data_IF_259852338137
#
_entry.id   IF_259852338137
#
_cell.length_a   1.000
_cell.length_b   1.000
_cell.length_c   1.000
_cell.angle_alpha   90.00
_cell.angle_beta   90.00
_cell.angle_gamma   90.00
#
_symmetry.space_group_name_H-M   'P 1'
#
loop_
_entity.id
_entity.type
_entity.pdbx_description
1 polymer ?
#
# COMPACT_ATOMS: atom_id res chain seq x y z
N UNK A 1 70.61 -12.14 -43.57
CA UNK A 1 70.48 -11.49 -41.48
C UNK A 1 68.98 -11.37 -41.41
N UNK A 2 68.27 -12.06 -41.06
CA UNK A 2 67.30 -11.93 -41.08
C UNK A 2 66.58 -10.44 -39.77
N UNK A 3 66.18 -9.59 -40.42
CA UNK A 3 65.55 -8.51 -39.25
C UNK A 3 64.39 -9.09 -38.29
N UNK A 4 64.39 -8.50 -36.96
CA UNK A 4 63.52 -9.07 -35.90
C UNK A 4 62.70 -8.07 -35.64
N UNK A 5 61.44 -7.68 -36.04
CA UNK A 5 60.35 -6.79 -35.60
C UNK A 5 59.98 -6.97 -34.29
N UNK A 6 60.38 -6.14 -33.29
CA UNK A 6 59.57 -6.26 -31.79
C UNK A 6 58.26 -5.72 -31.98
N UNK A 7 57.12 -6.19 -31.97
CA UNK A 7 55.63 -5.45 -31.54
C UNK A 7 55.25 -5.55 -30.36
N UNK A 8 55.21 -3.84 -30.39
CA UNK A 8 54.72 -3.54 -28.69
C UNK A 8 53.52 -3.54 -28.52
N UNK A 9 53.14 -4.35 -27.50
CA UNK A 9 51.50 -4.36 -27.43
C UNK A 9 51.50 -3.25 -26.25
N UNK A 10 50.33 -2.35 -26.33
CA UNK A 10 50.04 -1.28 -25.70
C UNK A 10 48.83 -1.59 -24.81
N UNK A 11 49.20 -2.32 -23.82
CA UNK A 11 48.27 -2.78 -22.75
C UNK A 11 47.28 -1.13 -22.35
N UNK A 12 46.08 -1.07 -23.11
CA UNK A 12 45.01 -0.54 -22.80
C UNK A 12 44.22 -0.27 -21.57
N UNK A 13 44.94 -0.26 -20.15
CA UNK A 13 43.61 -0.01 -18.72
C UNK A 13 42.21 0.70 -19.09
N UNK A 14 41.34 -0.01 -19.10
CA UNK A 14 40.33 0.53 -19.41
C UNK A 14 39.67 0.40 -17.82
N UNK A 15 39.79 1.66 -17.49
CA UNK A 15 39.28 1.83 -15.99
C UNK A 15 37.52 1.39 -16.12
N UNK A 16 37.55 0.45 -15.56
CA UNK A 16 35.89 0.30 -15.13
C UNK A 16 35.42 1.25 -13.49
N UNK A 17 33.84 2.08 -14.21
CA UNK A 17 33.53 2.59 -12.92
C UNK A 17 33.38 1.46 -11.92
N UNK A 18 34.16 2.05 -10.78
CA UNK A 18 33.24 0.99 -9.38
C UNK A 18 32.26 2.20 -9.17
N UNK A 19 31.15 1.72 -9.63
CA UNK A 19 29.88 1.62 -8.62
C UNK A 19 29.98 0.95 -7.44
N UNK A 20 30.14 1.93 -6.40
CA UNK A 20 29.98 2.09 -4.79
C UNK A 20 28.87 1.76 -4.33
N UNK A 21 28.31 0.35 -5.28
CA UNK A 21 27.22 0.22 -4.31
C UNK A 21 27.00 0.89 -2.79
N UNK A 22 26.34 1.92 -2.34
CA UNK A 22 26.11 2.20 -0.89
C UNK A 22 26.14 0.60 -0.44
N UNK A 23 26.82 0.61 1.02
CA UNK A 23 25.91 -0.15 2.12
C UNK A 23 24.39 0.13 2.49
N UNK A 24 23.45 -0.83 2.03
CA UNK A 24 22.45 -0.32 2.27
C UNK A 24 22.06 -0.52 4.16
N UNK A 25 21.57 0.58 4.11
CA UNK A 25 21.18 0.32 5.97
C UNK A 25 20.38 -0.82 5.96
N UNK A 26 21.43 -1.40 7.51
CA UNK A 26 20.40 -2.60 8.10
C UNK A 26 19.53 -2.02 9.25
N UNK A 27 18.46 -2.32 9.32
CA UNK A 27 17.30 -1.38 9.98
C UNK A 27 16.80 -3.00 11.06
N UNK A 28 16.46 -2.33 12.20
CA UNK A 28 15.85 -3.13 13.31
C UNK A 28 15.20 -2.01 14.20
N UNK A 29 13.82 -2.63 13.62
CA UNK A 29 13.09 -1.73 14.43
C UNK A 29 12.17 -1.86 15.66
N UNK A 30 12.62 -3.01 16.08
CA UNK A 30 12.66 -3.09 17.48
C UNK A 30 13.50 -2.57 18.51
N UNK A 31 14.77 -1.98 17.99
CA UNK A 31 15.64 -1.53 19.16
C UNK A 31 15.88 -0.44 19.37
N UNK A 32 16.61 0.41 19.88
CA UNK A 32 17.45 1.67 19.23
C UNK A 32 18.15 2.05 17.71
N UNK A 33 17.75 3.08 17.04
CA UNK A 33 16.76 4.22 17.90
C UNK A 33 15.31 4.00 17.61
N UNK A 34 14.70 2.93 17.03
CA UNK A 34 13.63 2.89 16.69
C UNK A 34 12.39 2.44 17.70
N UNK A 35 13.08 1.55 18.52
CA UNK A 35 11.95 1.13 19.44
C UNK A 35 10.39 0.96 19.55
N UNK A 36 10.03 0.17 18.45
CA UNK A 36 8.73 0.41 17.90
C UNK A 36 7.91 -0.15 18.92
N UNK A 37 8.45 -0.87 19.77
CA UNK A 37 7.22 -1.93 20.83
C UNK A 37 7.62 -1.35 21.95
N UNK A 38 7.96 -0.12 22.53
CA UNK A 38 8.25 0.96 23.34
C UNK A 38 7.12 2.31 22.87
N UNK A 39 6.83 2.47 21.79
CA UNK A 39 6.17 3.78 20.71
C UNK A 39 4.60 3.55 21.93
N UNK A 40 4.21 4.48 22.19
CA UNK A 40 2.81 5.02 22.00
C UNK A 40 2.10 5.19 20.80
N UNK A 41 1.15 4.59 20.67
CA UNK A 41 0.77 5.12 19.36
C UNK A 41 -0.15 6.14 19.43
N UNK A 42 -0.18 6.97 18.37
CA UNK A 42 -1.02 7.65 18.09
C UNK A 42 -1.70 8.31 16.33
N UNK A 43 -1.55 6.66 16.35
CA UNK A 43 -2.59 6.25 15.19
C UNK A 43 -4.41 6.47 15.42
N UNK A 44 -5.27 6.47 14.13
CA UNK A 44 -6.61 6.72 14.37
C UNK A 44 -7.42 5.97 15.32
N UNK A 45 -6.82 4.65 15.28
CA UNK A 45 -7.09 3.15 16.33
C UNK A 45 -7.09 3.38 17.58
N UNK A 46 -5.46 3.87 17.79
CA UNK A 46 -4.99 4.00 19.28
C UNK A 46 -6.01 5.20 19.86
N UNK A 47 -6.40 6.49 18.59
CA UNK A 47 -7.71 7.58 19.42
C UNK A 47 -8.77 6.86 19.84
N UNK A 48 -9.12 6.00 18.89
CA UNK A 48 -10.68 5.63 18.85
C UNK A 48 -10.87 4.56 20.10
N UNK A 49 -9.68 3.98 20.30
CA UNK A 49 -9.71 2.66 21.71
C UNK A 49 -9.97 3.34 22.97
N UNK A 50 -9.21 4.66 22.89
CA UNK A 50 -9.37 5.45 24.21
C UNK A 50 -10.48 6.40 24.46
N UNK A 51 -11.20 6.74 22.96
CA UNK A 51 -12.82 6.56 23.51
C UNK A 51 -13.63 5.79 24.11
N UNK A 52 -13.17 4.42 23.37
CA UNK A 52 -14.00 3.04 23.76
C UNK A 52 -14.05 2.40 25.15
N UNK A 53 -12.49 2.56 25.66
CA UNK A 53 -12.40 2.24 27.10
C UNK A 53 -12.63 3.59 28.10
N UNK A 54 -12.63 4.84 27.84
CA UNK A 54 -13.44 5.84 28.42
C UNK A 54 -14.79 5.54 28.82
N UNK A 55 -15.42 5.07 27.30
CA UNK A 55 -16.94 4.98 27.52
C UNK A 55 -17.33 5.96 26.49
N UNK A 56 -16.68 7.03 26.07
CA UNK A 56 -17.04 8.28 24.81
C UNK A 56 -17.53 7.65 23.87
N UNK A 57 -17.04 6.32 23.02
CA UNK A 57 -17.40 5.66 21.90
C UNK A 57 -17.93 4.55 22.41
N UNK A 58 -19.14 4.19 21.36
CA UNK A 58 -20.17 3.07 21.92
C UNK A 58 -20.12 1.82 20.67
N UNK A 59 -19.77 1.23 20.71
CA UNK A 59 -19.68 0.36 19.68
C UNK A 59 -21.39 -0.50 19.62
N UNK A 60 -21.80 -0.60 18.37
CA UNK A 60 -23.27 -2.24 18.11
C UNK A 60 -22.77 -3.14 18.65
N UNK A 61 -22.82 -4.05 19.66
CA UNK A 61 -22.96 -5.62 19.74
C UNK A 61 -23.27 -6.00 19.63
N UNK A 62 -24.69 -6.13 19.24
CA UNK A 62 -25.74 -6.75 18.55
C UNK A 62 -25.59 -7.77 17.89
N UNK A 63 -25.03 -7.89 16.52
CA UNK A 63 -24.80 -8.74 15.95
C UNK A 63 -23.04 -8.43 15.43
N UNK A 64 -22.84 -9.46 14.83
CA UNK A 64 -21.52 -9.37 13.88
C UNK A 64 -21.24 -8.07 12.96
N UNK A 65 -22.23 -7.86 12.16
CA UNK A 65 -22.30 -6.76 11.34
C UNK A 65 -22.63 -5.90 11.59
N UNK A 66 -23.68 -5.19 12.82
CA UNK A 66 -24.12 -4.08 13.37
C UNK A 66 -22.65 -3.69 14.27
N UNK A 67 -21.48 -4.76 14.36
CA UNK A 67 -20.59 -4.10 15.57
C UNK A 67 -19.57 -3.82 13.89
N UNK A 68 -19.63 -4.71 13.11
CA UNK A 68 -18.30 -4.04 12.10
C UNK A 68 -18.55 -3.31 11.69
N UNK A 69 -19.81 -2.63 11.03
CA UNK A 69 -20.53 -1.44 10.61
C UNK A 69 -20.15 -0.39 11.68
N UNK A 70 -20.57 -0.18 12.98
CA UNK A 70 -20.09 0.75 13.91
C UNK A 70 -18.62 0.59 14.10
N UNK A 71 -17.89 0.25 14.41
CA UNK A 71 -16.25 -0.02 13.97
C UNK A 71 -15.87 0.88 12.96
N UNK A 72 -16.46 0.30 11.71
CA UNK A 72 -15.64 1.03 10.35
C UNK A 72 -16.86 2.33 10.44
N UNK A 73 -17.79 2.80 11.13
CA UNK A 73 -18.20 4.15 10.99
C UNK A 73 -17.34 4.85 11.75
N UNK A 74 -16.84 4.40 13.12
CA UNK A 74 -15.78 5.40 14.56
C UNK A 74 -14.79 5.65 13.67
N UNK A 75 -14.03 5.10 12.77
CA UNK A 75 -12.93 4.80 11.88
C UNK A 75 -13.17 5.42 10.72
N UNK A 76 -13.91 6.29 10.25
CA UNK A 76 -14.88 6.31 9.18
C UNK A 76 -13.59 5.59 7.91
N UNK A 77 -14.27 4.76 7.70
CA UNK A 77 -13.93 3.83 6.70
C UNK A 77 -15.18 3.15 6.10
N UNK A 78 -15.10 3.75 4.72
CA UNK A 78 -15.96 3.25 4.08
C UNK A 78 -16.76 1.99 3.61
N UNK A 79 -17.72 1.54 3.80
CA UNK A 79 -18.13 -0.04 3.85
C UNK A 79 -17.84 -0.11 2.02
N UNK A 80 -18.04 0.78 0.97
CA UNK A 80 -17.83 0.58 -0.23
C UNK A 80 -16.84 -0.12 -0.68
N UNK A 81 -15.46 0.22 0.21
CA UNK A 81 -14.33 -0.40 -0.11
C UNK A 81 -13.94 -1.83 0.50
N UNK A 82 -14.82 -2.48 0.10
CA UNK A 82 -14.75 -3.68 0.80
C UNK A 82 -14.00 -4.46 -0.39
N UNK A 83 -13.25 -5.46 -0.16
CA UNK A 83 -12.45 -6.37 -1.32
C UNK A 83 -12.73 -7.97 0.05
N UNK A 84 -12.57 -8.63 -0.63
CA UNK A 84 -12.91 -9.97 -0.48
C UNK A 84 -11.82 -11.15 -0.71
N UNK A 85 -11.51 -11.78 0.08
CA UNK A 85 -10.05 -12.70 -0.20
C UNK A 85 -10.45 -14.05 0.35
N UNK A 86 -9.94 -15.10 0.00
CA UNK A 86 -10.05 -16.39 0.23
C UNK A 86 -8.96 -17.21 0.74
N UNK A 87 -7.74 -16.76 0.23
CA UNK A 87 -6.67 -16.93 0.36
C UNK A 87 -6.66 -17.21 1.89
N UNK A 88 -5.73 -18.02 2.61
CA UNK A 88 -5.78 -18.19 4.28
C UNK A 88 -3.96 -17.54 4.25
N UNK A 89 -3.90 -16.38 3.88
CA UNK A 89 -2.85 -15.64 4.24
C UNK A 89 -2.99 -14.55 5.05
N UNK A 90 -3.15 -15.02 6.55
CA UNK A 90 -3.83 -13.69 7.40
C UNK A 90 -3.59 -14.71 9.30
N UNK A 91 -3.35 -14.03 9.84
CA UNK A 91 -3.72 -14.96 11.56
C UNK A 91 -4.90 -15.50 11.45
N UNK A 92 -5.95 -15.49 10.82
CA UNK A 92 -7.08 -16.37 10.77
C UNK A 92 -7.21 -17.90 9.96
N UNK A 93 -6.14 -17.66 9.53
CA UNK A 93 -5.42 -18.50 8.31
C UNK A 93 -6.48 -20.07 8.11
N UNK A 94 -6.84 -20.60 9.66
CA UNK A 94 -7.78 -21.44 10.40
C UNK A 94 -9.02 -21.62 9.67
N UNK A 95 -10.06 -20.20 9.55
CA UNK A 95 -11.41 -20.30 9.13
C UNK A 95 -11.28 -19.33 7.46
N UNK A 96 -10.71 -18.92 7.10
CA UNK A 96 -10.15 -18.04 5.69
C UNK A 96 -10.19 -18.83 4.62
N UNK A 97 -11.28 -19.62 3.90
CA UNK A 97 -10.77 -20.45 2.70
C UNK A 97 -12.14 -19.94 1.84
N UNK A 98 -12.07 -20.59 0.40
CA UNK A 98 -13.25 -20.33 -0.77
C UNK A 98 -14.88 -20.45 0.09
N UNK A 99 -15.20 -20.62 0.84
CA UNK A 99 -16.51 -20.99 1.48
C UNK A 99 -16.39 -20.35 3.08
N UNK A 100 -15.48 -19.44 3.20
CA UNK A 100 -15.91 -18.24 4.38
C UNK A 100 -14.28 -17.45 4.24
N UNK A 101 -14.97 -16.55 2.85
CA UNK A 101 -13.98 -15.52 2.50
C UNK A 101 -13.89 -14.07 3.39
N UNK A 102 -12.32 -14.07 3.99
CA UNK A 102 -12.40 -12.60 4.39
C UNK A 102 -12.85 -11.19 3.83
N UNK A 103 -13.26 -10.33 4.53
CA UNK A 103 -13.53 -9.01 4.36
C UNK A 103 -12.57 -8.00 4.64
N UNK A 104 -12.05 -7.28 3.73
CA UNK A 104 -11.00 -6.06 3.94
C UNK A 104 -12.04 -4.32 3.84
N UNK A 105 -11.55 -3.73 4.11
CA UNK A 105 -12.26 -2.42 4.32
C UNK A 105 -10.85 -1.21 5.07
N UNK A 106 -10.87 -0.58 4.03
CA UNK A 106 -10.04 0.87 4.42
C UNK A 106 -10.73 2.11 3.59
N UNK A 107 -9.72 2.82 4.81
CA UNK A 107 -9.35 4.25 3.91
C UNK A 107 -8.22 4.93 4.10
N UNK A 108 -7.47 5.68 4.13
CA UNK A 108 -6.39 6.36 3.85
C UNK A 108 -5.28 5.87 4.91
N UNK A 109 -5.66 5.64 5.98
CA UNK A 109 -4.60 5.43 6.81
C UNK A 109 -5.32 4.18 8.20
N UNK A 110 -6.34 3.92 7.59
CA UNK A 110 -6.65 2.37 8.44
C UNK A 110 -7.22 1.36 7.23
N UNK A 111 -7.47 -0.05 7.58
CA UNK A 111 -7.30 -1.47 7.23
C UNK A 111 -8.03 -2.05 8.20
N UNK A 112 -9.10 -2.35 7.65
CA UNK A 112 -9.92 -3.52 8.70
C UNK A 112 -10.08 -4.65 8.01
N UNK A 113 -10.13 -5.72 8.59
CA UNK A 113 -9.93 -7.31 8.26
C UNK A 113 -11.40 -7.80 9.45
N UNK A 114 -12.19 -8.82 8.50
CA UNK A 114 -13.09 -9.24 9.05
C UNK A 114 -13.70 -10.46 9.06
N UNK A 115 -13.46 -11.63 9.15
CA UNK A 115 -13.84 -13.10 8.70
C UNK A 115 -15.38 -13.42 9.91
N UNK A 116 -16.30 -13.91 9.03
CA UNK A 116 -16.91 -13.80 9.36
C UNK A 116 -17.14 -15.28 10.78
N UNK A 117 -17.79 -15.13 11.96
CA UNK A 117 -17.31 -16.24 12.68
C UNK A 117 -16.02 -16.12 13.79
N UNK A 118 -15.04 -14.76 13.07
CA UNK A 118 -14.02 -14.97 13.33
C UNK A 118 -13.54 -13.22 14.29
N UNK A 119 -12.08 -12.86 14.28
CA UNK A 119 -12.19 -11.70 14.74
C UNK A 119 -11.85 -10.67 14.17
N UNK A 120 -12.01 -9.18 14.62
CA UNK A 120 -11.28 -7.61 13.65
C UNK A 120 -10.30 -7.61 13.92
N UNK A 121 -9.70 -7.64 13.01
CA UNK A 121 -8.20 -7.43 12.50
C UNK A 121 -8.09 -5.67 12.05
N UNK A 122 -6.94 -5.15 12.24
CA UNK A 122 -6.76 -3.50 12.30
C UNK A 122 -5.75 -3.37 12.14
N UNK A 123 -5.08 -2.76 10.97
CA UNK A 123 -3.78 -2.16 10.94
C UNK A 123 -4.85 -0.51 10.55
N UNK A 124 -3.50 0.20 11.70
CA UNK A 124 -3.36 1.78 11.67
C UNK A 124 -2.15 2.24 11.50
N UNK A 125 -1.95 3.35 10.60
CA UNK A 125 -0.96 4.13 10.06
C UNK A 125 -0.63 4.82 11.31
N UNK A 126 0.83 4.50 12.08
CA UNK A 126 1.34 5.99 13.10
C UNK A 126 2.12 6.58 12.09
N UNK A 127 1.98 8.02 12.34
CA UNK A 127 2.79 8.94 11.27
C UNK A 127 3.57 8.69 11.92
N UNK A 128 4.95 7.89 13.22
CA UNK A 128 5.86 8.26 13.60
C UNK A 128 6.50 6.04 12.96
N UNK A 129 5.80 5.61 13.40
CA UNK A 129 6.18 4.12 13.81
C UNK A 129 5.97 3.00 12.18
N UNK A 130 4.63 3.77 11.23
CA UNK A 130 3.95 3.08 10.45
C UNK A 130 2.85 1.84 10.95
N UNK A 131 2.63 1.16 10.62
CA UNK A 131 1.83 0.10 10.61
C UNK A 131 1.66 -0.58 12.22
N UNK A 132 0.59 -0.58 12.74
CA UNK A 132 0.18 -0.63 14.02
C UNK A 132 -0.75 -1.81 14.34
N UNK A 133 -0.73 -2.72 14.85
CA UNK A 133 -1.60 -4.13 14.88
C UNK A 133 -2.31 -4.25 16.04
N UNK A 134 -3.76 -4.39 15.37
CA UNK A 134 -4.68 -4.37 17.13
C UNK A 134 -5.41 -5.71 16.60
N UNK A 135 -6.25 -6.04 17.41
CA UNK A 135 -7.16 -7.01 16.81
C UNK A 135 -8.18 -6.68 18.07
N UNK A 136 -9.41 -6.86 17.67
CA UNK A 136 -10.19 -7.48 18.93
C UNK A 136 -11.07 -8.54 18.95
N UNK A 137 -11.04 -8.96 19.57
CA UNK A 137 -11.40 -10.64 19.66
C UNK A 137 -13.20 -11.00 19.23
N UNK A 138 -13.55 -12.37 18.83
CA UNK A 138 -14.10 -12.19 18.42
C UNK A 138 -15.51 -11.99 19.32
N UNK A 139 -16.04 -11.20 18.85
CA UNK A 139 -17.51 -10.82 19.42
C UNK A 139 -18.59 -11.94 19.77
N UNK A 140 -18.81 -11.94 20.99
CA UNK A 140 -20.38 -12.40 21.83
C UNK A 140 -20.99 -11.53 21.23
N UNK A 141 -22.71 -11.65 20.47
CA UNK A 141 -23.82 -10.76 20.46
C UNK A 141 -24.61 -10.56 21.53
N UNK A 142 -24.44 -9.26 21.82
CA UNK A 142 -25.69 -9.12 22.72
C UNK A 142 -24.79 -8.65 24.24
N UNK A 143 -23.28 -9.27 24.07
CA UNK A 143 -22.45 -8.96 25.19
C UNK A 143 -21.56 -7.80 25.06
N UNK A 144 -20.40 -7.59 25.62
CA UNK A 144 -19.55 -6.31 25.96
C UNK A 144 -19.14 -5.94 24.64
N UNK A 145 -18.46 -4.74 24.22
CA UNK A 145 -17.06 -4.57 23.51
C UNK A 145 -15.92 -6.10 23.31
N UNK A 146 -15.47 -5.95 22.80
CA UNK A 146 -14.68 -7.42 22.76
C UNK A 146 -13.55 -7.00 23.04
N UNK A 147 -12.73 -7.25 23.79
CA UNK A 147 -11.25 -7.10 24.23
C UNK A 147 -10.18 -6.76 23.03
N UNK A 148 -9.93 -5.90 23.23
CA UNK A 148 -8.73 -5.08 22.31
C UNK A 148 -7.18 -5.22 22.66
N UNK A 149 -6.49 -5.86 21.45
CA UNK A 149 -4.89 -6.30 22.25
C UNK A 149 -4.30 -5.56 20.88
N UNK A 150 -2.96 -5.16 21.36
CA UNK A 150 -1.71 -5.38 20.07
C UNK A 150 -1.13 -6.52 20.08
N UNK A 151 -1.08 -6.59 19.22
CA UNK A 151 -0.06 -8.03 18.61
C UNK A 151 0.72 -7.95 17.70
N UNK A 152 2.00 -8.80 18.36
CA UNK A 152 3.16 -9.32 17.82
C UNK A 152 3.38 -10.17 16.89
N UNK A 153 1.76 -10.90 16.97
CA UNK A 153 1.76 -12.22 16.16
C UNK A 153 2.25 -11.59 14.44
N UNK A 154 1.81 -10.33 14.17
CA UNK A 154 1.52 -9.72 12.72
C UNK A 154 2.44 -9.72 12.07
N UNK A 155 4.47 -9.78 12.98
CA UNK A 155 5.30 -9.62 12.09
C UNK A 155 5.98 -10.51 11.41
N UNK A 156 5.34 -11.52 11.39
CA UNK A 156 5.70 -12.74 10.92
C UNK A 156 5.72 -12.85 9.63
N UNK A 157 4.91 -11.95 9.13
CA UNK A 157 4.46 -11.71 7.64
C UNK A 157 4.53 -9.88 7.32
N UNK A 158 4.41 -8.93 8.32
CA UNK A 158 4.15 -7.51 8.14
C UNK A 158 6.11 -6.85 8.16
N UNK A 159 6.47 -7.39 9.21
CA UNK A 159 7.88 -7.27 9.25
C UNK A 159 9.06 -7.83 8.00
N UNK A 160 8.39 -8.70 6.92
CA UNK A 160 9.29 -9.06 6.63
C UNK A 160 9.83 -8.61 4.81
N UNK A 161 10.55 -9.30 4.40
CA UNK A 161 11.03 -9.24 2.81
C UNK A 161 10.16 -7.67 2.03
N UNK A 162 9.21 -8.62 2.13
CA UNK A 162 7.96 -7.86 1.30
C UNK A 162 7.98 -6.17 1.83
N UNK A 163 8.01 -5.82 2.75
CA UNK A 163 7.96 -4.28 3.33
C UNK A 163 9.73 -4.01 4.07
N UNK A 164 10.55 -4.21 3.58
CA UNK A 164 11.81 -4.14 3.59
C UNK A 164 12.41 -4.41 5.02
N UNK A 165 11.98 -5.41 6.20
CA UNK A 165 11.53 -5.59 6.92
C UNK A 165 11.55 -4.68 8.36
N UNK A 166 10.53 -3.68 7.73
CA UNK A 166 10.18 -2.70 8.25
C UNK A 166 8.43 -2.94 8.63
N UNK A 167 7.66 -2.56 9.89
CA UNK A 167 6.19 -2.66 10.17
C UNK A 167 5.43 -2.10 8.98
N UNK A 168 4.95 -2.86 7.99
CA UNK A 168 4.11 -2.83 7.23
C UNK A 168 3.10 -3.43 6.77
N UNK A 169 2.44 -2.74 5.13
CA UNK A 169 1.09 -3.56 4.43
C UNK A 169 1.56 -4.09 3.51
N UNK A 170 0.77 -5.91 4.00
CA UNK A 170 1.25 -6.49 2.68
C UNK A 170 -0.42 -6.75 1.77
N UNK A 171 -0.14 -7.12 0.27
CA UNK A 171 -1.61 -7.83 -0.19
C UNK A 171 -0.39 -8.79 -0.91
N UNK A 172 -1.13 -10.01 -1.09
CA UNK A 172 -0.48 -11.09 -1.97
C UNK A 172 -0.98 -11.71 -2.86
N UNK A 173 -0.14 -12.14 -3.89
CA UNK A 173 -1.21 -12.69 -5.17
C UNK A 173 -0.72 -14.21 -5.80
N UNK A 174 -2.07 -15.55 -5.09
CA UNK A 174 -1.93 -16.84 -5.12
C UNK A 174 -2.82 -17.73 -5.57
N UNK A 175 -2.56 -18.77 -5.81
CA UNK A 175 -3.43 -19.88 -6.23
C UNK A 175 -4.07 -20.82 -4.78
N UNK A 176 -5.22 -20.51 -4.36
CA UNK A 176 -5.51 -20.67 -3.01
C UNK A 176 -5.92 -22.41 -3.29
N UNK A 177 -5.85 -23.56 -2.42
CA UNK A 177 -6.73 -24.58 -2.75
C UNK A 177 -8.14 -24.25 -1.91
N UNK A 178 -8.58 -25.37 -1.70
CA UNK A 178 -9.94 -25.24 -0.91
C UNK A 178 -9.84 -25.04 0.50
N UNK A 179 -9.30 -25.46 1.47
CA UNK A 179 -8.52 -25.20 2.45
C UNK A 179 -7.75 -23.81 2.67
N UNK A 180 -7.97 -22.74 1.78
CA UNK A 180 -6.85 -21.73 1.75
C UNK A 180 -5.72 -21.93 1.64
N UNK A 181 -5.16 -22.66 1.76
CA UNK A 181 -3.49 -22.64 1.35
C UNK A 181 -3.33 -22.27 0.42
N UNK A 182 -2.38 -22.19 0.04
CA UNK A 182 -1.47 -21.41 -1.27
C UNK A 182 -0.69 -23.24 -2.05
N UNK A 183 -1.64 -23.18 -3.23
CA UNK A 183 -1.00 -23.74 -3.85
C UNK A 183 0.43 -23.14 -5.04
N UNK A 184 0.01 -22.26 -5.34
CA UNK A 184 1.16 -21.66 -6.02
C UNK A 184 1.15 -20.13 -5.76
N UNK A 185 2.42 -18.98 -5.54
CA UNK A 185 2.73 -17.76 -5.38
C UNK A 185 3.03 -17.09 -6.65
N UNK A 186 1.85 -16.12 -7.18
CA UNK A 186 2.45 -15.39 -8.10
C UNK A 186 3.12 -13.67 -7.20
N UNK A 187 2.97 -13.34 -6.56
CA UNK A 187 3.47 -12.46 -6.05
C UNK A 187 3.26 -12.82 -4.58
N UNK A 188 4.54 -12.23 -4.15
CA UNK A 188 4.73 -12.04 -2.43
C UNK A 188 5.46 -10.85 -1.98
N UNK A 189 6.31 -10.58 -2.76
CA UNK A 189 7.49 -9.73 -1.91
C UNK A 189 7.33 -8.04 -2.43
N UNK A 190 6.59 -7.94 -3.89
CA UNK A 190 6.26 -6.77 -4.20
C UNK A 190 4.99 -5.64 -3.75
N UNK A 191 5.23 -4.61 -3.64
CA UNK A 191 3.60 -3.96 -3.26
C UNK A 191 3.83 -2.73 -4.34
N UNK A 192 3.06 -2.31 -4.63
CA UNK A 192 2.22 -0.68 -5.52
C UNK A 192 2.17 -0.44 -6.50
N UNK A 193 1.45 0.30 -7.28
CA UNK A 193 0.51 0.46 -8.55
C UNK A 193 1.76 0.07 -9.62
N UNK A 194 2.52 -0.53 -9.60
CA UNK A 194 3.40 -0.62 -10.44
C UNK A 194 3.53 -2.12 -10.71
N UNK A 195 2.78 -2.98 -10.02
CA UNK A 195 2.79 -4.52 -10.38
C UNK A 195 1.42 -4.68 -11.89
N UNK A 196 2.09 -5.42 -12.15
CA UNK A 196 1.22 -5.69 -13.46
C UNK A 196 -0.28 -6.37 -13.26
N UNK A 197 -1.48 -6.21 -13.68
CA UNK A 197 -2.60 -6.17 -13.31
C UNK A 197 -2.99 -8.16 -12.98
N UNK A 198 -2.42 -8.38 -14.35
CA UNK A 198 -2.72 -9.99 -14.53
C UNK A 198 -1.72 -10.75 -13.50
N UNK A 199 -0.70 -9.81 -12.69
CA UNK A 199 -0.20 -10.18 -11.56
C UNK A 199 -0.95 -10.42 -10.62
N UNK A 200 -2.26 -9.50 -10.39
CA UNK A 200 -2.92 -9.35 -9.27
C UNK A 200 -3.92 -10.24 -8.63
N UNK A 201 -4.56 -10.27 -7.66
CA UNK A 201 -5.58 -10.68 -7.60
C UNK A 201 -5.99 -11.99 -7.53
N UNK A 202 -4.67 -12.96 -7.43
CA UNK A 202 -4.60 -13.95 -7.09
C UNK A 202 -5.01 -14.56 -5.48
N UNK A 203 -6.35 -15.74 -5.67
CA UNK A 203 -7.01 -15.83 -3.99
C UNK A 203 -7.59 -14.40 -3.44
N UNK A 204 -8.10 -13.53 -4.72
CA UNK A 204 -8.98 -12.74 -4.00
C UNK A 204 -10.62 -12.88 -5.13
N UNK A 205 -11.36 -12.69 -4.56
CA UNK A 205 -12.56 -11.91 -5.49
C UNK A 205 -12.51 -11.06 -5.99
N UNK A 206 -12.78 -10.93 -7.29
CA UNK A 206 -13.48 -9.63 -8.30
C UNK A 206 -14.57 -9.22 -8.70
N UNK A 207 -15.23 -8.02 -8.39
CA UNK A 207 -15.95 -8.29 -8.83
C UNK A 207 -15.94 -6.73 -10.25
N UNK A 208 -17.12 -6.25 -10.94
CA UNK A 208 -17.24 -5.20 -11.10
C UNK A 208 -16.83 -5.46 -13.10
N UNK A 209 -17.08 -4.64 -13.68
CA UNK A 209 -16.79 -4.45 -15.23
C UNK A 209 -15.36 -3.35 -15.42
N UNK A 210 -14.28 -4.53 -15.56
CA UNK A 210 -12.93 -4.81 -15.35
C UNK A 210 -12.33 -4.56 -16.79
N UNK A 211 -12.74 -4.89 -17.74
CA UNK A 211 -12.03 -5.59 -19.36
C UNK A 211 -10.92 -6.38 -19.05
N UNK A 212 -10.57 -6.93 -18.67
CA UNK A 212 -9.16 -7.82 -18.13
C UNK A 212 -9.79 -9.12 -18.54
N UNK A 213 -8.88 -9.23 -19.98
CA UNK A 213 -9.24 -10.47 -20.69
C UNK A 213 -8.20 -11.60 -20.13
N UNK A 214 -6.78 -11.76 -19.01
CA UNK A 214 -6.52 -12.93 -18.18
C UNK A 214 -6.46 -12.11 -16.91
N UNK A 215 -7.13 -12.92 -15.92
CA UNK A 215 -6.68 -12.78 -14.18
C UNK A 215 -6.29 -13.56 -13.81
N UNK A 216 -6.13 -13.68 -12.50
CA UNK A 216 -5.76 -14.69 -11.35
C UNK A 216 -7.01 -14.66 -10.32
N UNK A 217 -8.20 -13.44 -10.59
CA UNK A 217 -8.95 -13.49 -9.84
C UNK A 217 -10.33 -14.64 -9.74
N UNK A 218 -10.95 -14.86 -8.46
CA UNK A 218 -11.65 -15.75 -8.87
C UNK A 218 -11.38 -17.18 -9.32
N UNK A 219 -10.25 -17.62 -8.89
CA UNK A 219 -9.66 -18.36 -8.97
C UNK A 219 -9.07 -19.82 -8.46
N UNK A 220 -9.23 -20.75 -7.70
CA UNK A 220 -8.88 -21.77 -7.18
C UNK A 220 -8.14 -23.37 -7.60
N UNK A 221 -6.88 -23.61 -6.93
CA UNK A 221 -6.64 -25.31 -7.51
C UNK A 221 -7.24 -26.24 -6.89
N UNK A 222 -8.00 -27.02 -7.76
CA UNK A 222 -8.61 -28.19 -7.60
C UNK A 222 -7.15 -29.18 -7.64
N UNK A 223 -6.89 -30.70 -6.80
CA UNK A 223 -6.37 -31.60 -6.71
C UNK A 223 -7.25 -32.62 -7.82
N UNK A 224 -6.04 -32.71 -8.68
CA UNK A 224 -6.33 -33.18 -10.19
C UNK A 224 -5.68 -35.18 -10.01
N UNK A 225 -6.20 -35.93 -10.63
CA UNK A 225 -5.44 -37.57 -10.47
C UNK A 225 -4.17 -37.33 -10.82
N UNK A 226 -4.17 -36.42 -12.07
CA UNK A 226 -2.94 -36.84 -13.30
C UNK A 226 -2.16 -35.71 -13.93
N UNK A 227 -2.22 -34.47 -12.94
CA UNK A 227 -2.12 -33.38 -13.11
C UNK A 227 -1.39 -32.63 -12.26
N UNK A 228 -1.70 -33.04 -11.10
CA UNK A 228 -1.43 -32.20 -9.69
C UNK A 228 -2.26 -31.70 -8.94
N UNK A 229 -2.52 -30.26 -9.83
CA UNK A 229 -3.30 -29.21 -9.41
C UNK A 229 -4.24 -28.76 -11.12
N UNK A 230 -5.03 -28.41 -11.07
CA UNK A 230 -5.81 -27.51 -12.28
C UNK A 230 -6.44 -26.43 -11.88
N UNK A 231 -6.60 -25.47 -12.33
CA UNK A 231 -7.22 -23.99 -12.21
C UNK A 231 -8.87 -24.46 -12.11
N UNK A 232 -9.69 -24.13 -11.67
CA UNK A 232 -10.97 -24.14 -11.44
C UNK A 232 -11.61 -22.41 -11.14
N UNK A 233 -12.77 -22.06 -11.84
CA UNK A 233 -12.85 -20.67 -11.86
C UNK A 233 -14.30 -20.64 -10.35
N UNK A 234 -14.56 -19.25 -9.51
CA UNK A 234 -15.26 -19.70 -8.36
C UNK A 234 -15.85 -18.46 -8.00
N UNK A 235 -17.09 -18.29 -8.68
CA UNK A 235 -18.16 -17.21 -8.38
C UNK A 235 -17.86 -16.73 -7.16
N UNK A 236 -18.27 -15.30 -7.04
CA UNK A 236 -18.29 -14.67 -5.63
C UNK A 236 -19.48 -15.58 -5.71
N UNK A 237 -19.78 -16.08 -3.97
CA UNK A 237 -20.68 -16.52 -3.80
C UNK A 237 -21.44 -17.77 -3.84
N UNK A 238 -20.69 -18.24 -5.13
CA UNK A 238 -20.82 -19.82 -5.52
C UNK A 238 -20.75 -20.81 -4.57
N UNK A 239 -19.53 -20.79 -3.59
CA UNK A 239 -19.79 -21.07 -2.79
C UNK A 239 -19.39 -20.67 -0.45
N UNK A 240 -20.07 -19.77 -0.88
CA UNK A 240 -19.27 -18.56 0.37
C UNK A 240 -21.18 -18.00 0.57
N UNK A 241 -21.46 -17.30 1.89
CA UNK A 241 -22.60 -16.68 1.98
C UNK A 241 -22.08 -15.51 2.38
N UNK A 242 -22.58 -14.58 1.20
CA UNK A 242 -21.83 -13.54 0.92
C UNK A 242 -22.92 -12.64 1.74
N UNK A 243 -24.19 -13.03 2.55
CA UNK A 243 -25.03 -12.59 3.43
C UNK A 243 -24.27 -11.79 4.70
N UNK A 244 -22.85 -12.94 5.31
CA UNK A 244 -22.41 -12.36 6.38
C UNK A 244 -21.49 -11.25 6.45
N UNK A 245 -21.18 -11.10 5.24
CA UNK A 245 -20.65 -9.62 5.11
C UNK A 245 -21.58 -8.55 4.36
N UNK A 246 -20.79 -7.32 4.27
CA UNK A 246 -21.78 -5.54 4.19
C UNK A 246 -22.01 -5.90 2.60
N UNK A 247 -21.45 -6.33 1.92
CA UNK A 247 -21.60 -6.20 0.31
C UNK A 247 -21.36 -7.51 -0.11
N UNK A 248 -22.16 -7.60 -1.65
CA UNK A 248 -21.91 -9.04 -1.97
C UNK A 248 -20.87 -8.92 -2.98
N UNK A 249 -20.09 -7.47 -2.73
CA UNK A 249 -19.06 -7.58 -4.08
C UNK A 249 -17.93 -7.25 -3.56
N UNK A 250 -17.29 -7.03 -4.23
CA UNK A 250 -15.36 -6.75 -4.42
C UNK A 250 -14.87 -5.89 -5.46
N UNK A 251 -15.33 -4.79 -5.32
CA UNK A 251 -15.15 -4.20 -6.82
C UNK A 251 -13.50 -3.70 -7.15
N UNK A 252 -13.63 -3.60 -8.20
CA UNK A 252 -12.01 -3.88 -8.74
C UNK A 252 -11.25 -2.25 -8.41
N UNK A 253 -12.43 -1.05 -8.39
CA UNK A 253 -11.65 0.30 -8.30
C UNK A 253 -10.68 0.16 -6.70
N UNK A 254 -11.83 -0.07 -5.54
CA UNK A 254 -11.21 -0.66 -4.19
C UNK A 254 -9.78 -1.22 -4.48
N UNK A 255 -9.98 -1.84 -5.09
CA UNK A 255 -8.55 -2.99 -4.87
C UNK A 255 -7.39 -2.36 -5.60
N UNK A 256 -7.52 -1.28 -6.61
CA UNK A 256 -6.36 -0.58 -7.22
C UNK A 256 -5.92 0.44 -6.43
N UNK A 257 -7.04 1.34 -5.90
CA UNK A 257 -6.47 2.23 -4.63
C UNK A 257 -5.78 1.79 -3.64
N UNK A 258 -6.59 0.57 -3.04
CA UNK A 258 -6.13 -0.21 -1.62
C UNK A 258 -3.97 -0.55 -2.51
N UNK A 259 -3.82 -1.19 -3.64
CA UNK A 259 -2.57 -1.53 -4.18
C UNK A 259 -1.55 -0.36 -3.74
N UNK A 260 -2.42 1.09 -4.64
CA UNK A 260 -1.09 1.82 -4.45
C UNK A 260 -1.36 2.77 -2.93
N UNK A 261 -2.23 2.73 -2.41
CA UNK A 261 -1.78 2.85 -0.85
C UNK A 261 -0.50 2.18 -0.18
N UNK A 262 -1.15 0.70 -0.06
CA UNK A 262 0.31 0.04 0.58
C UNK A 262 1.39 0.14 -0.14
N UNK A 263 1.81 0.41 -1.60
CA UNK A 263 2.75 0.72 -1.81
C UNK A 263 3.38 1.92 -1.60
N UNK A 264 2.61 3.20 -1.77
CA UNK A 264 3.32 4.48 -0.91
C UNK A 264 3.82 4.22 0.64
N UNK A 265 2.54 3.53 1.45
CA UNK A 265 2.69 3.61 3.05
C UNK A 265 4.35 2.56 3.24
N UNK A 266 4.19 1.83 2.06
CA UNK A 266 5.67 0.95 2.77
C UNK A 266 6.58 1.39 2.35
N UNK A 267 6.62 2.85 1.05
CA UNK A 267 7.98 3.25 0.80
C UNK A 267 8.34 4.58 2.15
N UNK A 268 7.35 5.09 2.03
CA UNK A 268 7.09 6.23 3.30
C UNK A 268 7.61 5.52 4.47
N UNK A 269 7.28 4.60 5.58
CA UNK A 269 8.30 3.97 6.57
C UNK A 269 9.08 3.38 6.19
N UNK A 270 9.60 2.61 5.17
CA UNK A 270 10.93 2.42 4.87
C UNK A 270 11.93 3.58 4.97
N UNK A 271 11.43 4.62 3.81
CA UNK A 271 12.73 5.72 4.39
C UNK A 271 12.52 6.34 5.17
N UNK A 272 11.44 7.02 6.18
CA UNK A 272 11.65 7.08 8.30
C UNK A 272 12.43 6.41 8.61
N UNK A 273 12.17 5.18 8.78
CA UNK A 273 13.20 3.80 9.37
C UNK A 273 14.58 4.33 8.75
N UNK A 274 15.11 4.38 7.34
CA UNK A 274 16.51 4.66 7.23
C UNK A 274 16.95 6.09 7.58
N UNK A 275 16.00 7.00 7.27
CA UNK A 275 16.73 8.60 7.76
C UNK A 275 16.57 8.11 9.49
N UNK A 276 15.78 7.73 9.97
CA UNK A 276 16.15 7.62 11.56
C UNK A 276 17.34 7.21 12.05
N UNK A 277 17.66 6.13 11.52
CA UNK A 277 18.89 5.04 11.64
C UNK A 277 19.95 6.20 11.38
N UNK A 278 20.10 6.73 10.07
CA UNK A 278 21.30 7.25 9.41
C UNK A 278 21.28 8.86 10.41
N UNK A 279 20.58 9.10 11.34
CA UNK A 279 20.74 10.21 11.76
C UNK A 279 21.23 9.66 13.34
N UNK A 280 20.61 8.55 13.69
CA UNK A 280 21.52 7.97 14.90
C UNK A 280 22.76 7.89 14.92
N UNK A 281 23.17 7.16 13.59
CA UNK A 281 24.61 6.94 13.08
C UNK A 281 25.36 8.43 13.27
N UNK A 282 24.75 9.51 12.50
CA UNK A 282 25.22 10.61 12.83
C UNK A 282 25.59 11.40 14.03
N UNK A 283 24.88 11.14 14.95
CA UNK A 283 24.61 11.91 16.11
C UNK A 283 23.30 13.06 16.17
N UNK A 284 22.85 12.94 15.34
CA UNK A 284 21.61 14.06 15.41
C UNK A 284 21.75 14.37 13.52
N UNK A 285 22.60 14.22 13.24
CA UNK A 285 23.21 15.10 11.92
C UNK A 285 23.34 13.48 10.51
N UNK A 286 22.55 14.19 9.18
CA UNK A 286 23.60 13.52 8.42
C UNK A 286 24.27 13.40 7.91
N UNK A 287 25.64 12.80 8.16
CA UNK A 287 26.65 12.28 7.39
C UNK A 287 26.83 12.69 5.99
N UNK A 288 27.78 13.66 5.55
CA UNK A 288 28.02 13.80 3.92
C UNK A 288 28.33 12.04 3.20
N UNK A 289 28.06 10.70 3.89
CA UNK A 289 28.26 9.87 3.15
C UNK A 289 26.83 8.87 3.01
N UNK A 290 26.08 10.03 3.62
CA UNK A 290 24.56 8.88 3.72
C UNK A 290 23.68 9.89 2.49
N UNK A 291 24.33 11.29 1.82
CA UNK A 291 23.70 12.02 0.84
C UNK A 291 22.94 10.67 -0.06
N UNK A 292 24.44 10.03 -0.69
CA UNK A 292 23.49 9.02 -2.15
C UNK A 292 22.34 8.54 -1.81
N UNK A 293 22.42 8.04 -0.72
CA UNK A 293 21.40 6.83 -0.32
C UNK A 293 19.77 8.21 0.15
N UNK A 294 19.93 9.09 0.93
CA UNK A 294 18.66 10.15 0.54
C UNK A 294 18.61 10.46 -0.52
N UNK A 295 19.45 10.94 -1.63
CA UNK A 295 18.77 10.87 -2.93
C UNK A 295 17.81 9.76 -3.59
N UNK A 296 18.28 8.67 -3.45
CA UNK A 296 17.75 7.26 -3.80
C UNK A 296 16.57 7.65 -3.16
N UNK A 297 16.29 7.28 -2.22
CA UNK A 297 14.81 7.32 -1.13
C UNK A 297 14.35 8.19 -2.06
N UNK A 298 15.03 9.54 -2.13
CA UNK A 298 13.78 11.21 -2.82
C UNK A 298 13.70 10.90 -4.00
N UNK A 299 14.21 10.09 -5.30
CA UNK A 299 13.97 9.57 -5.72
C UNK A 299 12.84 8.52 -6.04
N UNK A 300 13.27 7.23 -5.19
CA UNK A 300 11.70 6.44 -5.53
C UNK A 300 10.72 7.18 -4.94
N UNK A 301 10.59 7.76 -4.32
CA UNK A 301 9.17 8.13 -2.99
C UNK A 301 8.49 9.34 -4.12
N UNK A 302 9.72 10.05 -4.63
CA UNK A 302 8.54 11.37 -5.89
C UNK A 302 8.73 10.28 -7.52
N UNK A 303 8.99 9.20 -7.62
CA UNK A 303 8.47 8.56 -8.77
C UNK A 303 7.37 7.91 -8.97
N UNK A 304 7.07 7.55 -7.32
CA UNK A 304 5.72 6.34 -6.91
C UNK A 304 4.91 7.72 -6.73
N UNK A 305 5.26 8.41 -6.16
CA UNK A 305 4.25 9.70 -5.98
C UNK A 305 3.79 10.53 -7.28
N UNK A 306 4.22 10.45 -7.90
CA UNK A 306 4.39 10.72 -9.21
C UNK A 306 3.72 9.54 -10.64
N UNK A 307 3.64 8.43 -9.91
CA UNK A 307 2.90 7.26 -10.68
C UNK A 307 3.97 6.85 -12.22
N UNK A 308 5.33 6.85 -12.16
CA UNK A 308 5.86 6.69 -13.17
C UNK A 308 5.59 5.29 -13.90
N UNK A 309 5.59 4.04 -12.72
CA UNK A 309 5.44 2.85 -13.32
C UNK A 309 4.15 2.44 -13.22
N UNK A 310 3.39 3.32 -13.12
CA UNK A 310 1.70 2.54 -13.15
C UNK A 310 1.64 1.77 -13.86
N UNK A 311 0.72 0.41 -13.22
CA UNK A 311 0.44 -0.80 -14.43
C UNK A 311 -0.36 -0.12 -14.92
N UNK A 312 -0.50 -0.05 -16.20
CA UNK A 312 -1.43 0.35 -17.75
C UNK A 312 -3.07 -0.52 -17.20
N UNK A 313 -4.33 0.45 -17.54
CA UNK A 313 -5.27 -0.24 -16.97
C UNK A 313 -5.86 -0.72 -18.75
N UNK A 314 -6.61 -1.71 -18.74
CA UNK A 314 -7.41 -1.92 -20.17
C UNK A 314 -7.90 -1.06 -21.04
N UNK A 315 -7.46 -1.47 -22.79
CA UNK A 315 -7.59 -0.35 -23.40
C UNK A 315 -9.33 0.18 -23.52
N UNK A 316 -10.29 -0.66 -22.75
CA UNK A 316 -11.52 -0.07 -22.83
C UNK A 316 -11.91 0.78 -21.36
N UNK A 317 -11.11 0.55 -20.46
CA UNK A 317 -10.78 1.41 -19.10
C UNK A 317 -11.45 0.25 -18.24
N UNK A 318 -12.32 0.41 -16.84
CA UNK A 318 -12.33 0.03 -15.79
C UNK A 318 -14.10 0.42 -15.99
N UNK A 319 -14.56 0.06 -14.92
CA UNK A 319 -15.85 1.30 -14.20
C UNK A 319 -15.85 0.58 -12.69
N UNK A 320 -15.62 1.82 -11.78
CA UNK A 320 -15.72 1.29 -10.53
C UNK A 320 -17.01 1.45 -10.04
N UNK A 321 -17.14 0.59 -8.55
CA UNK A 321 -18.30 1.17 -8.46
C UNK A 321 -19.06 2.85 -7.78
N UNK A 322 -20.04 3.53 -8.30
CA UNK A 322 -20.21 4.48 -7.77
C UNK A 322 -20.79 5.52 -6.72
N UNK A 323 -20.82 4.13 -5.07
CA UNK A 323 -20.63 4.30 -4.03
C UNK A 323 -19.32 4.44 -3.67
N UNK A 324 -18.10 3.51 -3.82
CA UNK A 324 -16.74 4.06 -3.62
C UNK A 324 -16.24 5.10 -4.04
N UNK A 325 -16.46 5.76 -5.59
CA UNK A 325 -16.19 6.42 -6.05
C UNK A 325 -16.85 8.10 -5.31
N UNK A 326 -18.05 8.04 -4.93
CA UNK A 326 -18.56 9.33 -3.93
C UNK A 326 -18.19 9.30 -2.78
N UNK A 327 -17.52 8.01 -1.94
CA UNK A 327 -17.31 8.22 -0.45
C UNK A 327 -15.76 8.36 -0.62
N UNK A 328 -14.75 7.82 -1.38
CA UNK A 328 -13.16 8.16 -1.95
C UNK A 328 -13.43 9.72 -1.80
N UNK A 329 -14.17 10.37 -2.75
CA UNK A 329 -14.22 11.70 -3.34
C UNK A 329 -14.64 12.35 -2.28
N UNK A 330 -15.27 11.88 -1.12
CA UNK A 330 -16.20 13.18 -0.30
C UNK A 330 -15.26 14.27 0.51
N UNK A 331 -13.96 13.53 0.61
CA UNK A 331 -12.89 14.57 1.32
C UNK A 331 -11.69 15.14 0.77
N UNK A 332 -12.62 15.12 -0.91
CA UNK A 332 -10.96 15.30 -1.89
C UNK A 332 -10.64 17.02 -1.45
N UNK A 333 -9.53 17.56 -1.62
CA UNK A 333 -9.44 18.91 -1.54
C UNK A 333 -9.00 19.19 -3.19
N UNK A 334 -10.40 20.11 -3.23
CA UNK A 334 -10.29 20.98 -5.09
C UNK A 334 -9.62 22.24 -4.83
N UNK A 335 -8.96 22.55 -6.14
CA UNK A 335 -8.36 23.34 -6.07
C UNK A 335 -9.73 24.93 -6.91
N UNK A 336 -9.51 25.83 -7.24
CA UNK A 336 -10.28 27.28 -7.26
C UNK A 336 -11.30 26.66 -8.81
N UNK A 337 -10.32 25.83 -9.55
CA UNK A 337 -10.74 25.18 -11.22
C UNK A 337 -11.50 23.56 -10.69
N UNK A 338 -11.67 23.74 -9.70
CA UNK A 338 -12.42 22.26 -9.36
C UNK A 338 -11.38 21.06 -9.44
N UNK A 339 -10.22 21.25 -9.90
CA UNK A 339 -9.45 19.69 -9.80
C UNK A 339 -8.67 19.28 -8.99
N UNK A 340 -8.85 17.54 -8.14
CA UNK A 340 -8.39 17.10 -6.95
C UNK A 340 -7.18 15.80 -7.43
N UNK A 341 -6.41 15.87 -6.29
CA UNK A 341 -5.45 14.23 -6.64
C UNK A 341 -6.27 12.94 -6.48
N UNK A 342 -7.72 13.60 -5.97
CA UNK A 342 -8.88 12.38 -5.88
C UNK A 342 -9.50 11.93 -7.21
N UNK A 343 -9.48 12.91 -8.23
CA UNK A 343 -10.09 12.98 -9.31
C UNK A 343 -9.54 11.73 -10.28
N UNK A 344 -10.83 10.63 -10.69
CA UNK A 344 -10.58 9.78 -11.04
C UNK A 344 -10.71 9.85 -12.64
N UNK A 345 -9.59 8.92 -13.01
CA UNK A 345 -9.92 8.78 -15.04
C UNK A 345 -10.47 7.55 -15.33
N UNK A 346 -9.81 6.59 -14.67
CA UNK A 346 -10.17 4.94 -15.05
C UNK A 346 -10.48 4.59 -16.17
N UNK A 347 -10.30 5.28 -17.25
CA UNK A 347 -10.27 4.61 -19.06
C UNK A 347 -9.03 4.58 -19.25
N UNK A 348 -7.70 5.26 -19.04
CA UNK A 348 -6.36 4.86 -19.04
C UNK A 348 -5.47 4.81 -18.03
N UNK A 349 -5.97 5.20 -17.01
CA UNK A 349 -4.95 5.06 -15.83
C UNK A 349 -6.18 5.30 -14.62
N UNK A 350 -5.76 5.37 -13.49
CA UNK A 350 -6.48 5.70 -11.98
C UNK A 350 -6.73 6.57 -12.04
N UNK A 351 -5.39 8.10 -11.29
CA UNK A 351 -6.09 9.31 -11.29
C UNK A 351 -5.94 10.21 -12.78
N UNK A 352 -6.96 10.96 -12.61
CA UNK A 352 -6.46 11.85 -13.70
C UNK A 352 -5.71 13.13 -13.73
N UNK A 353 -4.97 13.02 -12.33
CA UNK A 353 -3.77 13.94 -12.12
C UNK A 353 -2.87 12.87 -11.70
N UNK A 354 -1.51 12.73 -11.93
CA UNK A 354 -1.00 11.47 -11.36
C UNK A 354 -0.04 12.47 -10.57
N UNK A 355 -0.62 12.48 -9.48
CA UNK A 355 0.11 12.76 -8.02
C UNK A 355 -0.60 12.05 -6.68
N UNK A 356 0.10 11.35 -6.03
CA UNK A 356 -0.60 10.92 -4.90
C UNK A 356 -1.44 11.50 -3.98
N UNK A 357 -2.93 11.33 -4.03
CA UNK A 357 -3.76 11.95 -2.53
C UNK A 357 -2.92 11.57 -1.33
N UNK A 358 -2.12 10.47 -1.04
CA UNK A 358 -1.61 10.06 0.35
C UNK A 358 -0.24 11.31 0.73
N UNK A 359 0.04 12.31 -0.01
CA UNK A 359 0.73 13.74 0.20
C UNK A 359 -0.19 14.23 1.39
N UNK A 360 -1.65 13.84 1.46
CA UNK A 360 -3.04 14.45 2.66
C UNK A 360 -2.40 13.62 3.97
N UNK A 361 -1.95 12.34 4.40
CA UNK A 361 -2.16 11.72 5.41
C UNK A 361 -1.35 12.29 6.11
N UNK A 362 -1.26 11.92 7.46
CA UNK A 362 -0.56 12.01 8.44
C UNK A 362 1.22 11.09 8.12
N UNK A 363 0.89 10.23 7.53
CA UNK A 363 1.92 9.20 7.20
C UNK A 363 2.80 10.40 6.05
N UNK A 364 2.44 10.82 5.50
CA UNK A 364 3.33 11.94 4.78
C UNK A 364 3.87 13.20 5.60
N UNK A 365 2.83 13.45 6.13
CA UNK A 365 2.78 15.30 6.99
C UNK A 365 3.79 15.16 7.79
N UNK A 366 4.05 14.06 8.57
CA UNK A 366 4.91 14.06 9.80
C UNK A 366 6.36 12.93 8.97
N UNK A 367 6.95 12.81 7.88
CA UNK A 367 7.61 12.66 7.56
C UNK A 367 8.84 13.32 7.94
N UNK A 368 10.12 13.09 7.72
CA UNK A 368 11.94 14.16 8.50
C UNK A 368 11.86 15.10 7.19
N UNK A 369 11.31 16.06 8.01
CA UNK A 369 11.67 17.55 6.97
C UNK A 369 12.51 17.61 6.01
N UNK A 370 13.88 17.01 6.51
CA UNK A 370 15.09 16.68 5.02
C UNK A 370 15.09 15.91 4.33
N UNK A 371 14.38 14.51 4.20
CA UNK A 371 13.83 14.14 2.79
C UNK A 371 12.50 14.57 2.48
N UNK A 372 11.59 15.19 3.30
CA UNK A 372 10.40 15.69 2.37
C UNK A 372 11.14 16.85 1.45
N UNK A 373 11.80 17.58 2.13
CA UNK A 373 12.13 18.80 1.07
C UNK A 373 12.96 18.13 -0.14
N UNK A 374 13.64 17.01 0.14
CA UNK A 374 14.74 16.21 -0.93
C UNK A 374 13.49 15.92 -2.03
N UNK A 375 12.22 15.03 -1.76
CA UNK A 375 11.45 14.39 -2.49
C UNK A 375 10.51 15.69 -3.36
N UNK A 376 10.38 16.69 -2.55
CA UNK A 376 9.20 17.73 -3.38
C UNK A 376 10.57 18.38 -4.16
N UNK A 377 12.18 18.28 -4.09
CA UNK A 377 12.66 18.85 -5.00
C UNK A 377 12.50 17.75 -6.33
N UNK A 378 12.66 16.97 -6.05
CA UNK A 378 12.66 15.38 -7.29
C UNK A 378 11.34 15.87 -7.71
N UNK A 379 10.07 16.07 -7.23
CA UNK A 379 9.24 16.09 -7.88
C UNK A 379 8.78 17.26 -8.52
N UNK A 380 9.60 18.64 -7.82
CA UNK A 380 9.50 19.90 -8.90
C UNK A 380 10.22 19.59 -10.50
N UNK A 381 11.49 18.69 -10.45
CA UNK A 381 12.26 18.80 -11.52
C UNK A 381 11.34 17.60 -12.41
N UNK A 382 10.52 16.53 -11.78
CA UNK A 382 10.00 15.15 -12.44
C UNK A 382 8.55 16.51 -13.15
N UNK A 383 8.24 17.52 -12.77
CA UNK A 383 6.57 18.00 -13.08
C UNK A 383 6.97 20.02 -13.84
N UNK A 384 8.50 20.10 -14.42
CA UNK A 384 9.02 20.41 -14.65
C UNK A 384 8.45 20.23 -16.54
N UNK A 385 7.91 21.73 -17.02
CA UNK A 385 6.85 21.43 -18.50
C UNK A 385 8.10 20.88 -19.90
N UNK A 386 9.11 21.17 -19.53
CA UNK A 386 10.28 20.95 -20.20
C UNK A 386 11.38 19.96 -19.53
N UNK A 387 10.97 18.84 -19.30
CA UNK A 387 11.66 17.89 -18.53
C UNK A 387 12.80 16.95 -19.31
N UNK A 388 13.72 16.89 -19.63
CA UNK A 388 13.94 15.73 -20.83
C UNK A 388 14.74 14.50 -20.37
N UNK A 389 14.35 14.35 -18.76
CA UNK A 389 14.70 12.89 -18.09
C UNK A 389 13.47 12.05 -18.67
N UNK A 390 13.86 10.95 -19.74
CA UNK A 390 12.64 9.85 -19.81
C UNK A 390 11.83 9.53 -19.15
N UNK A 391 12.24 9.48 -17.70
CA UNK A 391 11.43 8.75 -16.73
C UNK A 391 9.84 9.44 -16.54
N UNK A 392 9.57 11.46 -16.40
CA UNK A 392 8.88 12.00 -16.30
C UNK A 392 8.06 12.38 -18.00
N UNK A 393 8.32 11.45 -18.80
CA UNK A 393 7.64 11.44 -20.10
C UNK A 393 6.27 11.24 -19.96
N UNK A 394 5.47 10.44 -19.19
CA UNK A 394 4.56 9.84 -19.03
C UNK A 394 3.56 10.57 -18.73
N UNK A 395 4.06 12.21 -18.14
CA UNK A 395 3.13 13.19 -17.88
C UNK A 395 3.01 14.17 -18.57
N UNK A 396 1.75 14.81 -19.27
CA UNK A 396 1.95 15.76 -20.36
C UNK A 396 2.26 16.79 -19.84
N UNK A 397 2.46 18.22 -20.46
CA UNK A 397 2.91 19.35 -19.45
C UNK A 397 1.45 19.67 -19.17
N UNK A 398 0.82 19.93 -19.90
CA UNK A 398 -0.44 20.37 -19.65
C UNK A 398 -1.12 19.52 -18.11
N UNK A 399 -0.96 18.32 -17.84
CA UNK A 399 -1.25 17.65 -16.74
C UNK A 399 -0.06 17.68 -15.53
N UNK A 400 1.42 17.95 -15.69
CA UNK A 400 2.17 18.60 -14.91
C UNK A 400 1.73 20.41 -14.35
N UNK A 401 1.42 20.85 -15.51
CA UNK A 401 0.92 22.75 -14.77
C UNK A 401 -0.27 22.18 -14.14
N UNK A 402 -1.11 21.33 -14.48
CA UNK A 402 -2.28 20.78 -12.89
C UNK A 402 -2.38 20.30 -11.99
N UNK A 403 -0.93 19.36 -11.84
CA UNK A 403 -0.60 18.94 -10.87
C UNK A 403 0.20 19.67 -10.25
N UNK A 404 1.33 20.96 -10.60
CA UNK A 404 1.52 21.87 -9.76
C UNK A 404 1.19 22.78 -9.13
N UNK A 405 -0.60 23.40 -9.66
CA UNK A 405 -1.49 24.21 -8.92
C UNK A 405 -2.19 23.47 -7.91
N UNK A 406 -2.66 22.38 -8.06
CA UNK A 406 -3.17 21.35 -7.18
C UNK A 406 -2.51 21.35 -5.53
N UNK A 407 -1.40 20.95 -6.14
CA UNK A 407 0.07 20.58 -4.61
C UNK A 407 0.34 21.89 -4.09
N UNK A 408 0.43 22.98 -5.01
CA UNK A 408 0.52 24.31 -4.57
C UNK A 408 -0.48 24.79 -3.39
N UNK A 409 -1.65 24.69 -3.85
CA UNK A 409 -2.89 25.14 -3.66
C UNK A 409 -3.02 24.83 -2.25
N UNK A 410 -2.90 23.14 -2.06
CA UNK A 410 -3.78 21.91 -1.20
C UNK A 410 -2.86 21.39 -0.23
N UNK A 411 -1.56 21.44 -0.69
CA UNK A 411 -0.77 20.53 0.31
C UNK A 411 -0.19 21.60 0.64
N UNK A 412 -0.28 21.24 2.50
CA UNK A 412 0.22 21.71 4.10
C UNK A 412 1.73 21.90 3.86
N UNK A 413 2.67 22.64 4.10
CA UNK A 413 3.96 22.25 4.47
C UNK A 413 4.76 22.18 3.19
N UNK A 414 4.42 22.86 2.13
CA UNK A 414 5.25 23.25 0.73
C UNK A 414 6.95 23.61 1.23
N UNK A 415 7.74 23.66 0.70
CA UNK A 415 8.71 24.30 0.86
C UNK A 415 8.35 26.15 -0.04
N UNK A 416 9.26 26.86 0.75
CA UNK A 416 8.83 27.97 0.43
C UNK A 416 9.21 28.19 -1.52
N UNK A 417 10.50 27.69 -1.43
CA UNK A 417 10.85 28.02 -3.30
C UNK A 417 10.08 26.83 -4.19
N UNK A 418 9.24 25.85 -3.70
CA UNK A 418 8.09 25.39 -4.53
C UNK A 418 6.94 25.91 -5.11
N UNK A 419 6.75 27.21 -3.96
CA UNK A 419 5.40 28.28 -4.22
C UNK A 419 5.49 29.51 -5.84
#
# INVERSE_FOLDING_TARGET
>A
MSSMRIRLVGFCILALPLFTRGVETEIVFREAPHRYLEHQPDDRFARLRKGIESGGIKLDTTDDKAFLSSVLKALDVPISSQLLVFSASSLQSEIINPRNPRALYFNEDVYVGYVPGGKVEIIAMDPEMGAMFYIFDRLRPQGPVPPITRSDKCFNCHAGNATKRVPGLIAESLLPMLSGASAETYRRDEQGHQIPLEKRFGGWHLTGQHHLKENLANTMARRSASRGFEKIKIEPGQMSDLSLHLRPTSDILPHLVHEHQIGFENRVFHAAYVMRQLLADGRGNLALSAKPQVEELADELAQYILFVDEAKLPAEGIEGDPDFIREFQRNKKPVTNGASLKDFDLKTRLFKYRASYMLYTDSWQKLTPALKERVYFKMAEGLRDQNANPVYTHIPAEEKRAIRTIIKETVPDLPSWWR
#
